data_IF_409230999420
#
_entry.id   IF_409230999420
#
_cell.length_a   1.000
_cell.length_b   1.000
_cell.length_c   1.000
_cell.angle_alpha   90.00
_cell.angle_beta   90.00
_cell.angle_gamma   90.00
#
_symmetry.space_group_name_H-M   'P 1'
#
loop_
_entity.id
_entity.type
_entity.pdbx_description
1 polymer ?
#
# COMPACT_ATOMS: atom_id res chain seq x y z
N UNK A 1 8.17 17.54 11.75
CA UNK A 1 9.26 17.21 11.91
C UNK A 1 10.47 17.58 10.40
N UNK A 2 10.18 17.07 9.59
CA UNK A 2 11.27 17.41 8.60
C UNK A 2 11.26 18.76 8.05
N UNK A 3 9.69 19.64 8.02
CA UNK A 3 9.73 20.83 7.78
C UNK A 3 10.53 22.27 8.47
N UNK A 4 9.91 21.14 9.58
CA UNK A 4 10.54 22.09 11.09
C UNK A 4 12.08 22.18 11.06
N UNK A 5 13.02 21.15 10.32
CA UNK A 5 14.44 21.10 10.67
C UNK A 5 14.75 21.31 9.16
N UNK A 6 13.95 21.77 8.58
CA UNK A 6 14.32 21.59 6.69
C UNK A 6 13.67 22.97 6.52
N UNK A 7 13.41 23.85 6.91
CA UNK A 7 12.73 24.87 6.48
C UNK A 7 12.78 25.49 4.34
N UNK A 8 13.65 24.97 4.19
CA UNK A 8 14.33 24.84 2.54
C UNK A 8 13.35 24.38 2.03
N UNK A 9 13.27 23.25 2.14
CA UNK A 9 12.34 22.08 1.55
C UNK A 9 10.77 22.67 1.29
N UNK A 10 10.71 22.99 -0.17
CA UNK A 10 9.27 23.33 -0.01
C UNK A 10 8.10 22.03 -0.29
N UNK A 11 8.65 20.86 -0.05
CA UNK A 11 8.41 19.03 -0.09
C UNK A 11 7.58 19.02 1.01
N UNK A 12 6.35 18.93 1.03
CA UNK A 12 5.59 18.08 1.90
C UNK A 12 5.75 16.99 2.59
N UNK A 13 5.86 15.83 3.23
CA UNK A 13 5.93 15.16 3.95
C UNK A 13 4.82 14.30 4.85
N UNK A 14 3.90 13.45 4.46
CA UNK A 14 2.98 12.84 5.16
C UNK A 14 3.85 11.62 5.88
N UNK A 15 3.27 11.50 6.81
CA UNK A 15 3.62 10.08 7.59
C UNK A 15 2.28 8.77 7.67
N UNK A 16 2.65 7.72 7.77
CA UNK A 16 1.61 6.89 8.23
C UNK A 16 2.27 5.70 9.22
N UNK A 17 2.24 4.46 9.17
CA UNK A 17 1.77 3.56 9.96
C UNK A 17 1.62 2.26 9.82
N UNK A 18 2.39 1.12 9.84
CA UNK A 18 2.27 -0.19 9.21
C UNK A 18 2.57 -1.54 10.64
N UNK A 19 1.22 -1.70 10.17
CA UNK A 19 0.55 -2.45 11.78
C UNK A 19 1.22 -3.61 11.98
N UNK A 20 2.94 -3.74 11.83
CA UNK A 20 3.77 -5.12 11.83
C UNK A 20 3.81 -5.27 13.74
N UNK A 21 4.70 -6.38 14.21
CA UNK A 21 5.38 -6.42 15.20
C UNK A 21 5.65 -5.41 15.83
N UNK A 22 6.38 -4.31 14.56
CA UNK A 22 7.12 -2.75 15.75
C UNK A 22 6.25 -2.41 16.75
N UNK A 23 5.12 -2.44 16.15
CA UNK A 23 4.15 -1.47 16.62
C UNK A 23 3.37 -2.25 17.90
N UNK A 24 3.43 -3.51 17.53
CA UNK A 24 2.17 -4.21 18.02
C UNK A 24 1.12 -5.29 17.47
N UNK A 25 1.30 -4.98 16.45
CA UNK A 25 0.26 -5.12 15.15
C UNK A 25 -1.14 -4.37 15.12
N UNK A 26 -2.25 -4.83 15.17
CA UNK A 26 -3.17 -4.24 14.89
C UNK A 26 -3.23 -3.40 16.25
N UNK A 27 -2.85 -2.23 17.01
CA UNK A 27 -2.67 -1.66 18.03
C UNK A 27 -3.54 0.05 18.11
N UNK A 28 -4.22 -0.43 18.04
CA UNK A 28 -5.56 1.15 17.89
C UNK A 28 -4.63 2.17 18.52
N UNK A 29 -4.40 2.19 19.70
CA UNK A 29 -3.55 3.27 20.89
C UNK A 29 -1.89 4.07 19.52
N UNK A 30 -1.67 2.87 18.33
CA UNK A 30 -0.77 3.69 17.80
C UNK A 30 -1.08 4.33 16.44
N UNK A 31 -2.26 3.70 16.09
CA UNK A 31 -3.43 4.47 15.20
C UNK A 31 -3.64 5.89 15.44
N UNK A 32 -4.30 6.24 17.11
CA UNK A 32 -5.01 6.73 17.16
C UNK A 32 -3.81 8.25 17.18
N UNK A 33 -2.47 7.69 17.72
CA UNK A 33 -1.21 8.89 18.24
C UNK A 33 -1.45 8.99 16.61
N UNK A 34 -1.27 8.02 15.29
CA UNK A 34 -0.36 8.30 14.41
C UNK A 34 -1.19 9.52 14.06
N UNK A 35 -2.48 9.54 13.86
CA UNK A 35 -3.72 10.42 13.50
C UNK A 35 -3.64 11.72 14.09
N UNK A 36 -3.42 11.82 15.19
CA UNK A 36 -2.56 12.87 15.93
C UNK A 36 -2.05 13.70 15.94
N UNK A 37 -0.76 13.01 15.15
CA UNK A 37 0.48 13.53 14.83
C UNK A 37 0.09 13.89 13.20
N UNK A 38 -1.25 14.19 12.49
CA UNK A 38 -1.17 14.31 11.27
C UNK A 38 -0.94 12.95 10.13
N UNK A 39 -0.60 11.63 10.63
CA UNK A 39 -0.31 10.59 9.68
C UNK A 39 -1.88 10.38 8.72
N UNK A 40 -1.83 10.08 7.40
CA UNK A 40 -2.30 10.24 6.85
C UNK A 40 -2.76 8.34 6.14
N UNK A 41 -1.85 7.38 6.41
CA UNK A 41 -2.37 5.94 5.90
C UNK A 41 -1.86 5.28 6.95
N UNK A 42 -2.49 4.34 7.39
CA UNK A 42 -2.85 2.91 8.19
C UNK A 42 -2.52 1.49 6.91
N UNK A 43 -1.08 1.06 6.93
CA UNK A 43 -1.04 -0.22 6.03
C UNK A 43 -1.25 -1.36 7.42
N UNK A 44 -2.07 -2.46 6.87
CA UNK A 44 -2.26 -3.68 7.64
C UNK A 44 -1.04 -4.57 7.31
N UNK A 45 -0.97 -5.18 8.09
CA UNK A 45 0.29 -5.80 8.44
C UNK A 45 1.04 -6.39 7.06
N UNK A 46 2.19 -5.94 6.86
CA UNK A 46 3.15 -6.59 5.91
C UNK A 46 4.38 -7.38 6.06
N UNK A 47 5.40 -7.32 6.51
CA UNK A 47 6.25 -8.43 6.58
C UNK A 47 5.78 -8.94 7.63
N UNK A 48 4.43 -8.62 8.84
CA UNK A 48 3.92 -9.48 9.46
C UNK A 48 3.30 -10.20 9.28
N UNK A 49 2.50 -10.17 8.24
CA UNK A 49 1.04 -10.87 7.57
C UNK A 49 1.71 -12.28 7.36
N UNK A 50 0.60 -13.04 7.64
CA UNK A 50 0.51 -14.17 7.54
C UNK A 50 0.89 -14.92 6.01
N UNK A 51 0.23 -14.28 5.24
CA UNK A 51 0.45 -14.51 3.77
C UNK A 51 1.51 -14.56 3.36
N UNK A 52 2.21 -13.51 3.97
CA UNK A 52 3.80 -12.63 3.48
C UNK A 52 4.60 -13.99 4.14
N UNK A 53 4.32 -14.16 5.18
CA UNK A 53 5.44 -15.28 5.65
C UNK A 53 4.94 -16.84 5.02
N UNK A 54 3.84 -16.81 4.62
CA UNK A 54 4.07 -17.94 4.10
C UNK A 54 4.82 -17.87 2.42
N UNK A 55 4.60 -16.81 1.97
CA UNK A 55 5.53 -16.63 0.50
C UNK A 55 6.83 -16.75 1.21
N UNK A 56 7.36 -15.92 1.96
CA UNK A 56 8.68 -16.15 2.30
C UNK A 56 9.73 -17.30 2.63
N UNK A 57 8.54 -18.25 3.01
CA UNK A 57 9.26 -19.66 3.19
C UNK A 57 8.93 -20.34 2.12
N UNK A 58 8.46 -19.95 1.12
CA UNK A 58 8.45 -20.93 -0.09
C UNK A 58 8.85 -20.13 -1.78
N UNK A 59 9.01 -18.59 -1.65
CA UNK A 59 10.19 -18.26 -2.68
C UNK A 59 11.75 -18.19 -2.75
N UNK A 60 12.18 -18.64 -1.79
CA UNK A 60 13.50 -18.82 -1.87
C UNK A 60 14.47 -17.64 -1.58
N UNK A 61 13.02 -15.84 -1.30
CA UNK A 61 13.96 -15.14 -1.35
C UNK A 61 13.17 -14.07 0.13
N UNK A 62 14.22 -13.29 0.60
CA UNK A 62 13.81 -12.98 1.97
C UNK A 62 13.85 -11.01 1.71
N UNK A 63 12.41 -10.64 2.11
CA UNK A 63 12.43 -8.97 2.03
C UNK A 63 13.59 -8.55 2.81
N UNK A 64 14.13 -6.87 1.91
CA UNK A 64 15.12 -6.31 2.58
C UNK A 64 15.00 -6.00 3.99
N UNK A 65 15.65 -6.91 5.42
CA UNK A 65 15.53 -6.16 6.81
C UNK A 65 16.44 -5.17 7.03
N UNK A 66 16.26 -4.85 8.14
CA UNK A 66 17.37 -3.76 8.54
C UNK A 66 18.91 -4.38 8.47
N UNK A 67 19.79 -3.76 8.36
CA UNK A 67 21.29 -4.45 8.31
C UNK A 67 21.15 -4.90 9.63
N UNK A 68 20.65 -4.92 10.69
CA UNK A 68 20.74 -5.02 11.80
C UNK A 68 19.46 -6.20 12.12
N UNK A 69 19.74 -7.53 12.47
CA UNK A 69 18.85 -8.46 12.78
C UNK A 69 18.33 -8.05 13.80
N UNK A 70 16.72 -7.16 13.90
CA UNK A 70 15.68 -7.21 15.04
C UNK A 70 14.88 -8.31 15.29
N UNK A 71 14.42 -8.80 16.51
CA UNK A 71 13.63 -10.17 16.56
C UNK A 71 12.78 -10.72 14.98
N UNK A 72 12.74 -12.32 15.16
CA UNK A 72 12.34 -12.81 14.03
C UNK A 72 10.38 -12.10 14.29
N UNK A 73 10.11 -11.98 12.84
CA UNK A 73 8.77 -11.28 12.62
C UNK A 73 8.16 -12.11 13.29
N UNK A 74 6.53 -12.37 13.67
CA UNK A 74 5.63 -13.34 14.44
C UNK A 74 4.10 -12.96 13.01
N UNK A 75 3.61 -13.82 13.15
CA UNK A 75 2.30 -13.58 12.27
C UNK A 75 1.43 -12.69 13.26
N UNK A 76 0.87 -11.66 12.39
CA UNK A 76 -0.05 -10.90 13.24
C UNK A 76 -1.79 -11.18 12.32
N UNK A 77 -2.28 -11.94 13.17
CA UNK A 77 -3.68 -12.35 12.60
C UNK A 77 -4.43 -11.14 12.30
N UNK A 78 -5.59 -11.37 11.37
CA UNK A 78 -6.39 -10.94 11.31
C UNK A 78 -8.06 -11.33 11.83
N UNK A 79 -7.85 -12.99 12.12
CA UNK A 79 -9.16 -13.57 12.17
C UNK A 79 -8.70 -14.50 13.75
N UNK A 80 -9.87 -14.43 14.57
CA UNK A 80 -9.91 -15.38 15.66
C UNK A 80 -9.52 -17.10 14.86
N UNK A 81 -9.70 -18.23 15.72
CA UNK A 81 -9.78 -19.36 15.69
C UNK A 81 -11.14 -19.75 14.84
N UNK A 82 -12.22 -18.94 14.87
CA UNK A 82 -13.39 -19.29 14.13
C UNK A 82 -13.57 -18.44 12.94
N UNK A 83 -12.48 -17.87 12.56
CA UNK A 83 -12.84 -17.31 11.18
C UNK A 83 -13.34 -15.86 11.15
N UNK A 84 -13.58 -14.74 12.51
CA UNK A 84 -13.96 -14.03 12.99
C UNK A 84 -13.42 -12.83 12.72
N UNK A 85 -13.44 -11.63 12.49
CA UNK A 85 -12.24 -10.65 12.59
C UNK A 85 -11.78 -10.28 13.86
N UNK A 86 -10.84 -10.35 14.24
CA UNK A 86 -10.46 -9.53 16.05
C UNK A 86 -10.71 -8.05 16.61
N UNK A 87 -11.70 -8.37 17.65
CA UNK A 87 -11.60 -7.00 18.24
C UNK A 87 -10.71 -5.82 17.78
N UNK A 88 -9.08 -6.02 18.48
CA UNK A 88 -8.62 -5.81 17.76
C UNK A 88 -8.09 -5.00 16.46
N UNK A 89 -8.36 -5.86 15.51
CA UNK A 89 -9.11 -5.33 14.01
C UNK A 89 -10.14 -3.96 14.02
N UNK A 90 -11.32 -4.21 14.27
CA UNK A 90 -12.45 -3.73 14.66
C UNK A 90 -12.13 -2.41 15.28
N UNK A 91 -11.50 -1.92 16.46
CA UNK A 91 -11.04 -1.18 16.65
C UNK A 91 -10.29 -0.47 16.51
N UNK A 92 -9.17 -0.31 15.23
CA UNK A 92 -8.44 0.05 14.27
C UNK A 92 -9.17 0.91 13.32
N UNK A 93 -9.96 0.07 12.76
CA UNK A 93 -11.10 -0.10 11.32
C UNK A 93 -12.48 1.48 12.26
N UNK A 94 -12.69 1.52 13.52
CA UNK A 94 -13.24 2.44 13.73
C UNK A 94 -12.17 4.07 14.07
N UNK A 95 -11.38 3.64 14.56
CA UNK A 95 -9.99 4.63 15.15
C UNK A 95 -10.02 5.47 12.88
N UNK A 96 -9.68 4.07 12.08
CA UNK A 96 -9.38 5.12 10.83
C UNK A 96 -10.58 5.79 10.32
N UNK A 97 -11.97 5.58 10.54
CA UNK A 97 -13.05 6.19 10.07
C UNK A 97 -13.17 7.10 11.01
N UNK A 98 -12.93 7.29 12.17
CA UNK A 98 -13.32 8.83 13.13
C UNK A 98 -12.07 9.91 12.05
N UNK A 99 -10.59 9.47 11.90
CA UNK A 99 -9.77 10.21 11.44
C UNK A 99 -9.60 10.64 10.23
N UNK A 100 -10.50 10.06 9.17
CA UNK A 100 -10.39 9.78 7.86
C UNK A 100 -8.67 9.40 6.86
N UNK A 101 -8.24 9.12 7.78
CA UNK A 101 -6.95 7.99 7.70
C UNK A 101 -7.44 7.01 6.49
N UNK A 102 -6.41 7.04 5.57
CA UNK A 102 -6.50 5.76 4.59
C UNK A 102 -6.01 4.45 4.95
N UNK A 103 -7.13 3.25 4.87
CA UNK A 103 -6.66 2.19 5.41
C UNK A 103 -6.16 1.36 3.65
N UNK A 104 -4.72 1.31 4.07
CA UNK A 104 -3.83 0.12 2.82
C UNK A 104 -3.55 -1.20 3.17
N UNK A 105 -4.20 -2.21 1.98
CA UNK A 105 -3.83 -3.88 2.27
C UNK A 105 -2.84 -4.30 2.84
N UNK A 106 -1.56 -3.71 2.65
CA UNK A 106 -0.82 -4.42 2.88
C UNK A 106 -0.31 -5.49 2.53
N UNK A 107 -0.34 -6.52 2.91
CA UNK A 107 0.28 -8.08 2.51
C UNK A 107 -0.36 -8.92 3.00
N UNK A 108 -1.29 -9.05 2.94
CA UNK A 108 -2.55 -9.83 3.49
C UNK A 108 -3.02 -10.14 2.29
N UNK A 109 -3.68 -11.56 2.58
CA UNK A 109 -3.80 -12.15 1.17
C UNK A 109 -5.41 -11.81 0.41
N UNK A 110 -5.54 -11.27 -0.90
CA UNK A 110 -6.76 -10.52 -1.69
C UNK A 110 -8.40 -11.20 -0.53
N UNK A 111 -8.09 -12.89 -0.59
CA UNK A 111 -9.46 -12.85 -0.10
C UNK A 111 -9.31 -12.28 1.55
N UNK A 112 -8.66 -11.69 2.57
CA UNK A 112 -8.85 -11.23 3.51
C UNK A 112 -9.06 -10.18 3.21
N UNK A 113 -8.40 -9.04 2.47
CA UNK A 113 -8.52 -7.98 1.99
C UNK A 113 -10.08 -7.69 1.43
N UNK A 114 -10.34 -8.77 0.81
CA UNK A 114 -11.76 -8.08 0.36
C UNK A 114 -12.78 -8.58 1.84
N UNK A 115 -12.86 -9.02 2.89
CA UNK A 115 -13.43 -9.23 3.76
C UNK A 115 -13.10 -8.07 4.78
N UNK A 116 -11.92 -7.37 4.83
CA UNK A 116 -11.53 -6.17 5.83
C UNK A 116 -12.25 -5.02 5.18
N UNK A 117 -11.78 -4.96 3.92
CA UNK A 117 -12.81 -3.50 3.29
C UNK A 117 -14.23 -3.56 3.08
N UNK A 118 -14.69 -4.81 2.97
CA UNK A 118 -15.89 -5.01 2.90
C UNK A 118 -16.61 -4.23 4.93
N UNK A 119 -15.66 -4.86 5.77
CA UNK A 119 -15.86 -4.43 7.35
C UNK A 119 -15.87 -2.86 6.99
N UNK A 120 -14.32 -2.76 6.80
CA UNK A 120 -14.06 -1.26 7.08
C UNK A 120 -14.92 -0.04 6.26
N UNK A 121 -15.83 -0.48 5.00
CA UNK A 121 -17.33 0.36 4.53
C UNK A 121 -18.16 0.62 5.27
N UNK A 122 -18.56 -0.60 6.38
CA UNK A 122 -19.48 -0.60 7.16
C UNK A 122 -19.20 0.42 8.29
N UNK A 123 -17.99 0.68 8.92
CA UNK A 123 -18.14 1.50 10.03
C UNK A 123 -17.60 2.91 9.41
N UNK A 124 -17.39 3.08 7.97
CA UNK A 124 -17.83 4.32 7.52
C UNK A 124 -16.28 4.86 7.27
N UNK A 125 -15.22 3.83 6.85
CA UNK A 125 -14.11 3.90 6.23
C UNK A 125 -14.15 4.55 4.70
N UNK A 126 -13.31 5.96 4.24
CA UNK A 126 -14.15 6.74 3.22
C UNK A 126 -12.98 6.34 2.14
N UNK A 127 -11.70 6.22 2.56
CA UNK A 127 -10.23 5.88 2.20
C UNK A 127 -9.75 4.47 1.96
N UNK A 128 -9.86 3.56 0.83
CA UNK A 128 -9.09 2.36 0.66
C UNK A 128 -7.93 2.29 -0.39
N UNK A 129 -6.89 1.67 -0.11
CA UNK A 129 -5.63 1.63 -0.83
C UNK A 129 -5.64 0.40 -1.14
N UNK A 130 -5.52 -1.02 -1.81
CA UNK A 130 -5.10 -2.34 -2.57
C UNK A 130 -3.69 -2.06 -2.45
N UNK A 131 -3.03 -2.70 -2.23
CA UNK A 131 -1.43 -2.78 -1.96
C UNK A 131 -0.83 -3.46 -3.18
N UNK A 132 -0.54 -3.24 -4.22
CA UNK A 132 0.09 -3.69 -5.50
C UNK A 132 -0.32 -5.23 -5.81
N UNK A 133 -0.92 -5.49 -6.38
CA UNK A 133 -2.17 -6.52 -6.51
C UNK A 133 -1.18 -7.65 -7.61
N UNK A 134 -0.29 -6.80 -8.15
CA UNK A 134 0.77 -8.00 -9.30
C UNK A 134 1.85 -8.49 -7.97
N UNK A 135 2.27 -8.49 -7.01
CA UNK A 135 2.66 -9.30 -6.10
C UNK A 135 2.29 -9.43 -4.88
N UNK A 136 2.88 -10.70 -4.25
CA UNK A 136 3.23 -10.82 -2.56
C UNK A 136 1.24 -11.51 -2.26
N UNK A 137 0.54 -10.46 -2.72
CA UNK A 137 -0.85 -10.93 -1.78
C UNK A 137 -2.22 -11.66 -2.52
N UNK A 138 -1.50 -12.57 -3.73
CA UNK A 138 -2.22 -13.68 -4.03
C UNK A 138 -3.39 -13.40 -5.19
N UNK A 139 -3.19 -11.86 -5.61
CA UNK A 139 -4.52 -11.61 -6.18
C UNK A 139 -4.77 -11.73 -7.74
N UNK A 140 -5.51 -12.02 -8.33
CA UNK A 140 -5.70 -11.85 -9.91
C UNK A 140 -5.99 -10.62 -10.47
N UNK A 141 -6.16 -9.92 -11.45
CA UNK A 141 -6.58 -9.05 -12.56
C UNK A 141 -8.15 -8.50 -11.97
N UNK A 142 -8.77 -9.63 -11.71
CA UNK A 142 -10.15 -9.77 -11.84
C UNK A 142 -10.28 -9.53 -10.10
N UNK A 143 -9.43 -9.59 -9.45
CA UNK A 143 -9.79 -9.74 -8.03
C UNK A 143 -9.45 -7.71 -7.87
N UNK A 144 -8.17 -6.95 -8.30
CA UNK A 144 -7.98 -5.59 -8.33
C UNK A 144 -9.51 -4.89 -9.29
N UNK A 145 -9.60 -5.63 -10.11
CA UNK A 145 -10.90 -4.98 -10.68
C UNK A 145 -12.48 -5.37 -9.60
N UNK A 146 -12.18 -5.68 -8.66
CA UNK A 146 -13.69 -5.71 -7.65
C UNK A 146 -13.01 -5.29 -6.36
N UNK A 147 -11.93 -4.52 -6.23
CA UNK A 147 -11.91 -4.25 -5.20
C UNK A 147 -11.50 -2.68 -5.78
N UNK A 148 -11.78 -2.33 -6.64
CA UNK A 148 -11.32 -0.85 -7.24
C UNK A 148 -13.01 -0.38 -7.54
N UNK A 149 -13.99 -1.46 -7.93
CA UNK A 149 -15.45 -1.43 -7.45
C UNK A 149 -15.72 -1.29 -6.35
N UNK A 150 -15.48 -1.98 -4.95
CA UNK A 150 -15.40 -1.52 -3.80
C UNK A 150 -15.34 0.15 -3.45
N UNK A 151 -14.46 0.80 -4.68
CA UNK A 151 -14.18 2.36 -4.09
C UNK A 151 -12.56 2.50 -3.62
N UNK A 152 -12.01 1.22 -4.09
CA UNK A 152 -10.30 1.29 -3.61
C UNK A 152 -9.49 1.49 -4.25
N UNK A 153 -9.08 2.36 -4.21
CA UNK A 153 -7.39 2.96 -5.19
C UNK A 153 -6.68 1.58 -5.11
N UNK A 154 -6.21 1.01 -6.45
CA UNK A 154 -5.23 0.12 -6.50
C UNK A 154 -3.92 1.07 -6.88
N UNK A 155 -2.55 0.61 -6.03
CA UNK A 155 -1.37 0.78 -5.95
C UNK A 155 -0.96 -0.36 -6.51
N UNK A 156 -0.04 0.65 -7.88
CA UNK A 156 0.82 0.01 -8.51
C UNK A 156 2.45 0.40 -7.85
N UNK A 157 3.05 -1.10 -7.68
CA UNK A 157 4.72 -0.74 -7.22
C UNK A 157 5.16 -0.37 -8.39
N UNK A 158 6.11 0.63 -8.61
CA UNK A 158 6.60 0.52 -10.16
C UNK A 158 8.65 -0.54 -9.51
N UNK A 159 9.00 -0.75 -8.15
CA UNK A 159 9.70 -1.78 -8.19
C UNK A 159 9.54 -3.13 -9.04
N UNK A 160 8.10 -3.27 -9.51
CA UNK A 160 7.90 -4.78 -9.61
C UNK A 160 8.13 -4.51 -10.90
N UNK A 161 8.00 -3.25 -12.06
CA UNK A 161 7.73 -4.00 -13.13
C UNK A 161 8.69 -2.75 -14.00
N UNK A 162 9.82 -2.02 -13.32
CA UNK A 162 11.07 -0.98 -14.34
C UNK A 162 12.23 -2.16 -14.57
N UNK A 163 12.48 -2.26 -15.49
CA UNK A 163 13.51 -3.09 -15.98
C UNK A 163 14.79 -2.38 -15.15
N UNK A 164 15.56 -3.65 -14.65
CA UNK A 164 17.00 -3.15 -14.18
C UNK A 164 16.54 -2.40 -12.14
N UNK A 165 15.00 -2.86 -12.14
CA UNK A 165 15.09 -2.77 -10.87
C UNK A 165 15.49 -4.32 -10.13
N UNK A 166 16.25 -4.80 -8.67
CA UNK A 166 16.28 -6.40 -8.29
C UNK A 166 15.18 -6.77 -7.75
N UNK A 167 14.01 -6.09 -8.27
CA UNK A 167 12.67 -6.82 -7.87
C UNK A 167 11.89 -7.18 -9.16
N UNK A 168 11.93 -6.81 -10.28
CA UNK A 168 11.66 -6.99 -11.04
C UNK A 168 10.55 -8.32 -11.37
N UNK A 169 9.45 -8.54 -11.16
CA UNK A 169 8.50 -9.71 -11.37
C UNK A 169 8.03 -9.12 -12.50
N UNK A 170 7.32 -8.35 -13.17
CA UNK A 170 6.44 -8.21 -14.32
C UNK A 170 7.15 -7.08 -15.51
N UNK A 171 6.34 -7.10 -16.69
CA UNK A 171 6.80 -6.30 -17.98
C UNK A 171 5.88 -4.58 -17.65
N UNK A 172 6.51 -4.33 -18.86
CA UNK A 172 5.86 -2.80 -18.82
C UNK A 172 4.13 -3.45 -18.84
N UNK A 173 4.64 -3.89 -20.45
CA UNK A 173 2.81 -4.40 -21.09
C UNK A 173 2.14 -4.83 -19.55
N UNK A 174 2.84 -5.57 -18.85
CA UNK A 174 1.37 -6.07 -17.48
C UNK A 174 1.00 -4.58 -16.82
N UNK A 175 1.75 -4.03 -16.63
CA UNK A 175 1.40 -2.71 -15.79
C UNK A 175 0.24 -2.06 -16.70
N UNK A 176 0.14 -2.08 -17.90
CA UNK A 176 -0.85 -1.88 -18.80
C UNK A 176 -2.04 -2.29 -18.43
N UNK A 177 -2.26 -4.22 -18.34
CA UNK A 177 -2.88 -4.57 -18.30
C UNK A 177 -4.31 -4.32 -16.48
N UNK A 178 -2.96 -4.07 -15.83
CA UNK A 178 -3.14 -3.79 -14.35
C UNK A 178 -4.46 -2.48 -14.05
N UNK A 179 -3.44 -1.13 -15.01
CA UNK A 179 -4.01 -0.24 -15.31
C UNK A 179 -5.26 -0.03 -16.06
N UNK A 180 -5.92 -0.95 -17.10
CA UNK A 180 -7.00 -0.67 -17.79
C UNK A 180 -7.89 -1.49 -16.88
N UNK A 181 -7.53 -2.59 -16.88
CA UNK A 181 -8.87 -2.93 -15.94
C UNK A 181 -9.61 -2.36 -14.64
N UNK A 182 -8.45 -2.11 -14.34
CA UNK A 182 -9.20 -0.76 -12.62
C UNK A 182 -9.51 0.47 -13.34
N UNK A 183 -9.19 1.03 -13.95
CA UNK A 183 -8.96 2.65 -14.47
C UNK A 183 -7.99 3.40 -13.97
N UNK A 184 -7.71 4.50 -14.92
CA UNK A 184 -6.61 5.55 -14.45
C UNK A 184 -7.32 6.45 -13.20
N UNK A 185 -8.74 6.33 -13.05
CA UNK A 185 -9.33 7.10 -12.13
C UNK A 185 -9.35 6.23 -10.39
N UNK A 186 -8.70 4.96 -10.88
CA UNK A 186 -8.19 3.96 -9.86
C UNK A 186 -7.16 4.04 -9.15
N UNK A 187 -6.36 4.30 -10.28
CA UNK A 187 -4.98 3.69 -9.73
C UNK A 187 -3.96 4.99 -9.57
N UNK A 188 -3.32 4.02 -8.28
CA UNK A 188 -1.73 4.85 -7.93
C UNK A 188 -0.82 4.22 -8.27
N UNK A 189 0.37 5.10 -8.56
CA UNK A 189 1.68 4.86 -9.28
C UNK A 189 2.25 5.14 -7.72
N UNK A 190 3.09 3.87 -6.93
CA UNK A 190 3.76 4.73 -5.95
C UNK A 190 5.29 3.36 -6.43
N UNK A 191 6.33 3.81 -5.68
CA UNK A 191 8.04 3.74 -6.36
C UNK A 191 8.37 2.16 -5.92
N UNK A 192 8.07 1.59 -4.38
CA UNK A 192 8.66 0.92 -3.33
C UNK A 192 10.43 0.23 -3.61
N UNK A 193 10.51 1.89 -4.26
CA UNK A 193 12.47 1.63 -4.19
C UNK A 193 13.03 2.52 -3.30
N UNK A 194 14.61 2.47 -3.22
CA UNK A 194 15.29 2.74 -2.44
C UNK A 194 15.71 1.99 -1.46
N UNK A 195 15.60 0.52 -2.24
CA UNK A 195 16.64 -0.29 -0.95
C UNK A 195 18.00 -0.25 -1.96
N UNK A 196 18.66 -0.98 -1.03
CA UNK A 196 20.35 -1.75 -1.90
C UNK A 196 20.13 -2.45 -3.16
N UNK A 197 20.82 -2.03 -4.14
CA UNK A 197 20.15 -2.72 -5.41
C UNK A 197 19.24 -2.37 -6.27
N UNK A 198 18.27 -0.94 -5.84
CA UNK A 198 17.09 -0.82 -6.83
C UNK A 198 17.43 0.90 -7.36
N UNK A 199 16.60 1.04 -8.06
CA UNK A 199 16.75 2.70 -8.31
C UNK A 199 16.38 3.73 -6.97
N UNK A 200 16.97 4.92 -7.18
CA UNK A 200 16.07 5.43 -6.00
C UNK A 200 14.94 6.13 -6.76
N UNK A 201 13.80 6.35 -5.43
CA UNK A 201 12.10 6.82 -5.88
C UNK A 201 12.23 7.81 -7.02
N UNK A 202 12.73 8.67 -6.98
CA UNK A 202 12.57 10.06 -7.85
C UNK A 202 12.92 9.01 -9.30
N UNK A 203 14.30 8.54 -9.56
CA UNK A 203 14.53 7.59 -10.94
C UNK A 203 13.63 6.73 -10.82
N UNK A 204 12.81 5.84 -10.66
CA UNK A 204 11.96 5.10 -10.52
C UNK A 204 10.73 6.30 -10.74
N UNK A 205 9.95 6.82 -10.41
CA UNK A 205 8.93 7.82 -10.86
C UNK A 205 9.47 8.53 -12.76
N UNK A 206 10.43 8.64 -12.53
CA UNK A 206 11.27 9.12 -13.62
C UNK A 206 10.70 7.91 -14.86
N UNK A 207 11.10 6.53 -14.96
CA UNK A 207 11.12 5.44 -15.61
C UNK A 207 9.60 4.97 -15.70
N UNK A 208 9.00 5.11 -14.49
CA UNK A 208 7.18 5.16 -14.71
C UNK A 208 6.57 5.56 -15.62
N UNK A 209 7.19 6.88 -15.26
CA UNK A 209 6.22 8.34 -16.34
C UNK A 209 6.64 7.54 -17.42
N UNK A 210 8.04 7.79 -18.04
CA UNK A 210 8.54 7.17 -19.94
C UNK A 210 7.56 5.87 -20.00
N UNK A 211 7.27 4.99 -19.29
CA UNK A 211 6.69 3.57 -19.57
C UNK A 211 5.46 3.67 -20.00
N UNK A 212 4.78 4.78 -18.96
CA UNK A 212 3.25 4.97 -19.33
C UNK A 212 2.98 6.14 -20.50
N UNK A 213 3.73 6.98 -21.07
CA UNK A 213 4.15 7.69 -22.15
C UNK A 213 4.05 6.33 -23.31
N UNK A 214 4.90 5.49 -23.07
CA UNK A 214 4.97 4.47 -24.56
C UNK A 214 4.08 3.49 -24.40
N UNK A 215 3.26 3.25 -23.49
CA UNK A 215 2.12 2.68 -23.48
C UNK A 215 0.64 3.35 -23.83
N UNK A 216 1.13 4.55 -24.00
CA UNK A 216 0.20 5.84 -25.08
C UNK A 216 -1.04 6.38 -23.84
N UNK A 217 -0.42 6.51 -22.32
CA UNK A 217 -1.33 7.17 -21.70
C UNK A 217 -1.02 8.80 -22.07
N UNK A 218 -1.64 9.55 -21.87
CA UNK A 218 -1.73 10.88 -21.81
C UNK A 218 -1.01 11.53 -20.73
N UNK A 219 -0.79 13.07 -20.80
CA UNK A 219 -0.06 13.77 -19.49
C UNK A 219 -0.84 14.36 -18.21
N UNK A 220 -2.18 13.68 -18.67
CA UNK A 220 -3.09 14.35 -17.56
C UNK A 220 -3.39 13.20 -16.58
N UNK A 221 -3.74 11.51 -17.67
CA UNK A 221 -3.53 10.44 -17.37
C UNK A 221 -2.71 10.00 -16.32
N UNK A 222 -1.33 10.10 -16.83
CA UNK A 222 -0.19 10.00 -15.62
C UNK A 222 -0.04 10.62 -15.01
N UNK A 223 -0.55 12.27 -14.61
CA UNK A 223 -0.22 12.93 -13.47
C UNK A 223 -1.62 12.33 -12.42
N UNK A 224 -2.73 12.01 -12.89
CA UNK A 224 -4.02 11.45 -12.56
C UNK A 224 -3.56 10.15 -11.59
N UNK A 225 -2.68 9.34 -12.25
CA UNK A 225 -1.90 8.26 -11.67
C UNK A 225 -0.93 8.20 -10.46
N UNK A 226 0.02 9.09 -11.02
CA UNK A 226 1.01 9.71 -9.92
C UNK A 226 0.88 10.94 -8.72
N UNK A 227 0.40 11.55 -8.69
CA UNK A 227 -0.40 12.51 -7.91
C UNK A 227 -1.48 12.71 -7.58
N UNK A 228 -2.90 13.28 -8.71
CA UNK A 228 -4.01 13.33 -8.00
C UNK A 228 -5.01 12.24 -6.82
N UNK A 229 -4.50 10.95 -7.58
CA UNK A 229 -5.57 9.89 -6.48
C UNK A 229 -4.44 9.79 -5.61
N UNK A 230 -3.60 9.65 -5.58
CA UNK A 230 -2.53 9.50 -4.34
C UNK A 230 -3.20 11.21 -3.02
N UNK A 231 -3.30 12.51 -3.56
CA UNK A 231 -3.97 13.35 -3.39
C UNK A 231 -5.36 12.96 -2.88
N UNK A 232 -6.30 12.47 -3.29
CA UNK A 232 -7.22 12.01 -3.34
C UNK A 232 -8.21 10.97 -2.41
N UNK A 233 -6.94 10.26 -2.43
CA UNK A 233 -7.18 8.91 -1.00
C UNK A 233 -6.66 9.74 0.33
N UNK A 234 -5.55 10.59 0.00
CA UNK A 234 -5.54 11.48 1.59
C UNK A 234 -5.98 12.47 2.18
N UNK A 235 -7.57 12.83 1.42
CA UNK A 235 -7.96 13.78 1.55
C UNK A 235 -7.37 14.73 1.53
N UNK A 236 -6.88 15.24 0.45
CA UNK A 236 -5.74 16.51 0.72
C UNK A 236 -6.34 17.23 -0.62
N UNK A 237 -7.07 17.15 -1.54
CA UNK A 237 -8.12 17.63 -2.52
C UNK A 237 -9.57 17.56 -1.44
N UNK A 238 -9.62 18.85 -0.66
CA UNK A 238 -10.83 19.54 -0.52
C UNK A 238 -10.75 21.10 -0.29
#
# INVERSE_FOLDING_TARGET
MIRKHHPELSTKVYSGIVLNNVVGGFNPYAVEHTAAMGGKIVWLPTLAAENHLKWEKSSGWAHPASTQKIRPATAVPLFDGDGKLLDSVLDVLDVVAATGMALASGHIHVSETKVIFAEAIKRGVEHLIFTHPEDIVGASLEDARELAQMGAYVEHSLAFFLNGSKFQTRKEEELKAHIDIVGVDRTILCSDLGQVGTFAPIEGFRNGVLACIKLGYSDSQIHEMVATNAANVLGLTR
#
